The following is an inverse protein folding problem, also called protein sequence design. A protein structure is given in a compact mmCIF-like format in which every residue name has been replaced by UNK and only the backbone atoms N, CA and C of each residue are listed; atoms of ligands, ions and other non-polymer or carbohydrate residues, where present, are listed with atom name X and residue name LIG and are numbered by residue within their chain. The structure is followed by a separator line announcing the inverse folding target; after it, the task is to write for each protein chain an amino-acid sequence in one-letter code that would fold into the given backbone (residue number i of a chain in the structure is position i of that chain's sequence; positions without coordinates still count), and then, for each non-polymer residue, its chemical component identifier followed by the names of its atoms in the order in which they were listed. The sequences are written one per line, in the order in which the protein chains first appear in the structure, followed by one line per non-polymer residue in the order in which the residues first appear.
data_IF_142887493568
#
_entry.id   IF_142887493568
#
_cell.length_a   1.000
_cell.length_b   1.000
_cell.length_c   1.000
_cell.angle_alpha   90.00
_cell.angle_beta   90.00
_cell.angle_gamma   90.00
#
_symmetry.space_group_name_H-M   'P 1'
#
loop_
_entity.id
_entity.type
_entity.pdbx_description
1 polymer ?
#
# COMPACT_ATOMS: atom_id res chain seq x y z
N UNK A 1 -27.29 11.93 -10.03
CA UNK A 1 -26.33 12.32 -10.24
C UNK A 1 -25.99 13.98 -10.80
N UNK A 2 -24.99 14.41 -10.15
CA UNK A 2 -25.20 16.27 -10.43
C UNK A 2 -23.90 16.46 -11.49
N UNK A 3 -24.67 17.30 -12.67
CA UNK A 3 -23.57 17.45 -13.44
C UNK A 3 -22.44 18.63 -12.89
N UNK A 4 -21.22 18.05 -13.12
CA UNK A 4 -20.31 19.24 -12.49
C UNK A 4 -20.62 20.68 -12.95
N UNK A 5 -20.87 21.87 -12.67
CA UNK A 5 -21.29 22.54 -12.96
C UNK A 5 -20.67 24.00 -11.71
N UNK A 6 -21.14 25.27 -12.73
CA UNK A 6 -20.13 25.90 -12.18
C UNK A 6 -19.62 26.70 -10.61
N UNK A 7 -20.61 26.03 -9.93
CA UNK A 7 -20.38 25.76 -8.09
C UNK A 7 -19.76 24.80 -7.65
N UNK A 8 -19.26 23.71 -8.79
CA UNK A 8 -18.17 22.94 -8.06
C UNK A 8 -17.21 22.66 -9.63
N UNK A 9 -16.05 23.55 -9.25
CA UNK A 9 -15.33 23.27 -11.11
C UNK A 9 -14.51 21.44 -10.09
N UNK A 10 -14.53 20.85 -11.31
CA UNK A 10 -13.40 19.86 -11.79
C UNK A 10 -12.63 19.96 -12.66
N UNK A 11 -11.37 19.78 -12.71
CA UNK A 11 -10.50 19.89 -13.67
C UNK A 11 -9.43 18.85 -13.47
N UNK A 12 -9.27 18.33 -14.54
CA UNK A 12 -8.38 17.30 -14.79
C UNK A 12 -7.29 17.96 -15.68
N UNK A 13 -5.92 17.56 -15.06
CA UNK A 13 -5.10 17.94 -16.09
C UNK A 13 -3.69 17.09 -15.79
N UNK A 14 -2.94 16.64 -17.03
CA UNK A 14 -1.88 15.93 -16.96
C UNK A 14 -0.89 16.64 -15.95
N UNK A 15 0.22 15.78 -14.84
CA UNK A 15 0.97 15.86 -14.48
C UNK A 15 2.35 15.99 -15.32
N UNK A 16 3.14 17.32 -15.42
CA UNK A 16 4.28 16.53 -16.28
C UNK A 16 5.60 16.40 -15.41
N UNK A 17 6.23 14.93 -16.55
CA UNK A 17 7.30 14.38 -15.56
C UNK A 17 6.53 13.08 -15.15
N UNK A 18 7.65 12.05 -14.49
CA UNK A 18 7.20 11.01 -14.02
C UNK A 18 7.24 10.94 -12.77
N UNK A 19 6.01 10.19 -11.98
CA UNK A 19 5.41 9.98 -10.31
C UNK A 19 5.72 8.88 -10.49
N UNK A 20 6.38 8.40 -8.88
CA UNK A 20 6.02 7.28 -8.03
C UNK A 20 5.56 7.55 -6.70
N UNK A 21 4.82 6.31 -6.80
CA UNK A 21 4.00 6.24 -5.44
C UNK A 21 4.83 5.05 -4.72
N UNK A 22 5.28 5.50 -3.09
CA UNK A 22 5.73 4.25 -2.38
C UNK A 22 5.05 4.44 -0.96
N UNK A 23 5.04 3.31 -0.74
CA UNK A 23 4.46 2.77 0.58
C UNK A 23 5.89 2.18 1.77
N UNK A 24 6.30 2.76 2.72
CA UNK A 24 7.49 2.60 3.51
C UNK A 24 8.58 2.06 2.26
N UNK A 25 9.01 2.82 1.85
CA UNK A 25 10.55 2.82 0.22
C UNK A 25 10.10 1.58 -0.65
N UNK A 26 8.54 1.27 -0.71
CA UNK A 26 8.31 0.06 -1.82
C UNK A 26 7.50 0.40 -3.02
N UNK A 27 7.89 0.56 -4.11
CA UNK A 27 7.22 1.15 -5.14
C UNK A 27 5.64 0.39 -5.44
N UNK A 28 4.75 1.51 -5.30
CA UNK A 28 3.38 1.26 -5.83
C UNK A 28 2.61 1.55 -6.77
N UNK A 29 3.13 2.03 -7.34
CA UNK A 29 3.21 3.15 -8.82
C UNK A 29 4.20 3.65 -9.51
N UNK A 30 3.99 3.38 -10.85
CA UNK A 30 5.26 4.52 -11.34
C UNK A 30 5.22 4.44 -12.71
N UNK A 31 4.29 5.94 -13.01
CA UNK A 31 3.84 6.41 -14.18
C UNK A 31 4.39 7.97 -14.76
N UNK A 32 4.07 7.96 -15.61
CA UNK A 32 4.25 9.40 -17.07
C UNK A 32 3.21 9.35 -17.51
N UNK A 33 1.61 9.00 -17.14
CA UNK A 33 0.63 9.39 -17.87
C UNK A 33 -0.16 9.74 -16.54
N UNK A 34 0.28 10.81 -15.44
CA UNK A 34 -0.35 11.01 -14.07
C UNK A 34 -1.51 12.05 -14.42
N UNK A 35 -2.85 11.81 -14.17
CA UNK A 35 -3.75 13.35 -13.86
C UNK A 35 -4.08 13.76 -12.38
N UNK A 36 -3.91 14.72 -12.80
CA UNK A 36 -3.85 16.13 -11.43
C UNK A 36 -5.07 15.97 -11.72
N UNK A 37 -6.11 15.31 -10.60
CA UNK A 37 -7.58 15.92 -10.64
C UNK A 37 -7.81 17.31 -9.36
N UNK A 38 -8.25 18.50 -9.79
CA UNK A 38 -8.28 19.45 -8.77
C UNK A 38 -10.04 20.13 -8.73
N UNK A 39 -10.60 19.92 -7.37
CA UNK A 39 -11.94 20.32 -7.39
C UNK A 39 -12.34 20.91 -5.92
N UNK A 40 -12.73 22.45 -7.00
CA UNK A 40 -12.90 23.26 -6.54
C UNK A 40 -11.30 24.04 -5.61
N UNK A 41 -11.52 23.56 -3.82
CA UNK A 41 -10.81 24.35 -2.77
C UNK A 41 -9.75 23.05 -2.06
N UNK A 42 -10.33 21.88 -2.50
CA UNK A 42 -9.51 20.92 -1.73
C UNK A 42 -7.91 20.33 -2.63
N UNK A 43 -7.49 19.43 -1.85
CA UNK A 43 -6.10 19.07 -2.04
C UNK A 43 -6.49 18.55 -3.29
N UNK A 44 -5.31 18.32 -4.78
CA UNK A 44 -5.03 18.02 -5.74
C UNK A 44 -5.16 16.37 -5.58
N UNK A 45 -5.58 15.47 -6.36
CA UNK A 45 -5.85 14.09 -6.33
C UNK A 45 -5.11 13.22 -7.41
N UNK A 46 -3.93 12.70 -7.65
CA UNK A 46 -3.62 12.17 -8.79
C UNK A 46 -4.04 10.42 -8.32
N UNK A 47 -4.19 10.45 -10.29
CA UNK A 47 -4.89 9.89 -10.72
C UNK A 47 -3.88 8.51 -11.77
N UNK A 48 -3.53 7.20 -11.33
CA UNK A 48 -2.48 6.85 -12.12
C UNK A 48 -3.33 5.69 -12.78
N UNK A 49 -2.90 5.19 -14.28
CA UNK A 49 -3.48 4.36 -15.26
C UNK A 49 -3.02 2.97 -13.99
N UNK A 50 -3.72 1.80 -14.59
CA UNK A 50 -4.35 0.42 -13.56
C UNK A 50 -3.01 -0.08 -14.16
N UNK A 51 -2.25 0.42 -15.01
CA UNK A 51 -1.36 -0.41 -15.69
C UNK A 51 -0.56 -0.42 -15.44
N UNK A 52 0.01 0.81 -14.84
CA UNK A 52 1.25 1.26 -13.85
C UNK A 52 1.57 1.10 -12.17
N UNK A 53 0.24 0.21 -11.89
CA UNK A 53 0.29 0.21 -10.71
C UNK A 53 0.49 -1.35 -10.24
N UNK A 54 1.38 -1.45 -9.08
CA UNK A 54 1.25 -2.83 -8.55
C UNK A 54 -0.08 -3.18 -7.72
N UNK A 55 -0.79 -3.80 -8.59
CA UNK A 55 -1.83 -4.01 -8.11
C UNK A 55 -1.92 -5.46 -7.46
N UNK A 56 -0.77 -6.11 -7.54
CA UNK A 56 -0.81 -7.21 -6.92
C UNK A 56 -0.64 -7.29 -5.24
N UNK A 57 -0.61 -6.06 -4.82
CA UNK A 57 -0.51 -5.43 -3.65
C UNK A 57 -1.91 -4.68 -3.18
N UNK A 58 -2.65 -4.75 -4.26
CA UNK A 58 -3.65 -3.81 -3.38
C UNK A 58 -5.02 -5.51 -3.53
N UNK A 59 -6.02 -4.79 -2.94
CA UNK A 59 -7.17 -6.37 -2.50
C UNK A 59 -8.41 -4.94 -3.16
N UNK A 60 -9.42 -5.32 -3.55
CA UNK A 60 -10.72 -4.36 -3.55
C UNK A 60 -11.21 -5.06 -2.06
N UNK A 61 -12.14 -3.74 -1.70
CA UNK A 61 -12.02 -3.41 -0.60
C UNK A 61 -14.14 -3.70 -1.03
N UNK A 62 -14.97 -3.81 -0.08
CA UNK A 62 -16.45 -4.11 0.11
C UNK A 62 -16.71 -2.76 -0.02
N UNK A 63 -16.06 -1.84 0.48
CA UNK A 63 -16.34 -0.37 0.34
C UNK A 63 -16.45 -0.08 -0.76
N UNK A 64 -17.66 0.98 -0.91
CA UNK A 64 -17.83 1.65 -2.09
C UNK A 64 -18.63 3.11 -1.34
N UNK A 65 -18.19 4.15 -2.30
CA UNK A 65 -18.66 5.27 -1.54
C UNK A 65 -19.53 5.59 -3.07
N UNK A 66 -20.33 6.76 -2.90
CA UNK A 66 -21.24 7.01 -3.97
C UNK A 66 -21.34 8.56 -3.97
N UNK A 67 -19.98 9.43 -4.78
CA UNK A 67 -20.14 10.87 -4.71
C UNK A 67 -20.86 11.39 -5.62
N UNK A 68 -21.53 12.56 -5.67
CA UNK A 68 -22.29 13.42 -6.41
C UNK A 68 -22.05 13.60 -7.77
N UNK A 69 -20.69 13.58 -7.75
CA UNK A 69 -19.62 14.47 -9.39
C UNK A 69 -19.40 13.56 -10.08
N UNK A 70 -18.89 12.03 -9.18
CA UNK A 70 -17.56 11.28 -9.62
C UNK A 70 -18.20 10.21 -9.54
N UNK A 71 -19.31 9.44 -9.03
CA UNK A 71 -20.17 8.64 -9.37
C UNK A 71 -19.25 7.60 -8.13
N UNK A 72 -19.75 6.24 -8.31
CA UNK A 72 -18.98 4.72 -7.46
C UNK A 72 -17.67 5.24 -7.00
N UNK A 73 -16.88 5.28 -6.26
CA UNK A 73 -15.46 4.96 -6.08
C UNK A 73 -15.33 3.42 -5.32
N UNK A 74 -14.77 2.45 -5.78
CA UNK A 74 -14.41 1.58 -5.29
C UNK A 74 -13.00 1.55 -4.80
N UNK A 75 -13.06 0.95 -3.30
CA UNK A 75 -11.89 1.03 -2.06
C UNK A 75 -10.79 -0.21 -2.71
N UNK A 76 -9.41 -0.31 -2.22
CA UNK A 76 -8.57 -1.58 -2.26
C UNK A 76 -7.74 -1.25 -1.51
N UNK A 77 -7.56 -2.38 -0.15
CA UNK A 77 -6.90 -2.27 0.62
C UNK A 77 -5.38 -2.48 0.59
N UNK A 78 -4.13 -1.74 1.05
CA UNK A 78 -3.17 -2.19 0.27
C UNK A 78 -2.77 -3.28 1.86
N UNK A 79 -1.88 -4.49 0.75
CA UNK A 79 -1.49 -5.14 1.82
C UNK A 79 -0.02 -5.93 1.54
N UNK A 80 0.56 -5.27 2.67
CA UNK A 80 1.99 -5.88 2.06
C UNK A 80 2.95 -5.88 3.39
N UNK A 81 4.08 -6.37 3.29
CA UNK A 81 4.98 -6.66 4.74
C UNK A 81 4.17 -6.76 5.73
N UNK A 82 3.03 -7.91 6.03
CA UNK A 82 2.23 -7.94 7.27
C UNK A 82 1.71 -6.47 7.54
N UNK A 83 1.64 -5.64 6.96
CA UNK A 83 0.54 -4.56 7.14
C UNK A 83 -0.42 -4.56 6.33
N UNK A 84 -1.92 -4.15 6.72
CA UNK A 84 -2.83 -4.48 5.85
C UNK A 84 -3.54 -2.74 6.48
N UNK A 85 -3.14 -1.65 5.07
CA UNK A 85 -4.21 -0.40 5.34
C UNK A 85 -5.12 -0.49 4.58
N UNK A 86 -6.40 -0.03 5.08
CA UNK A 86 -7.38 -0.54 4.78
C UNK A 86 -7.94 0.95 3.56
N UNK A 87 -8.68 0.57 2.96
CA UNK A 87 -9.23 1.75 1.93
C UNK A 87 -8.11 3.02 1.45
N UNK A 88 -6.61 2.19 1.28
CA UNK A 88 -5.70 2.91 0.98
C UNK A 88 -5.55 4.14 -0.62
N UNK A 89 -6.35 3.01 -1.07
CA UNK A 89 -6.48 3.65 -2.28
C UNK A 89 -7.52 3.32 -3.60
N UNK A 90 -8.09 4.10 -4.16
CA UNK A 90 -9.30 4.05 -4.41
C UNK A 90 -9.29 4.33 -6.01
N UNK A 91 -10.73 3.97 -6.98
CA UNK A 91 -11.15 4.02 -8.12
C UNK A 91 -12.09 4.50 -8.69
N UNK A 92 -12.10 4.80 -9.43
CA UNK A 92 -14.05 5.15 -10.36
C UNK A 92 -13.52 4.29 -11.67
N UNK A 93 -14.44 3.29 -11.46
CA UNK A 93 -14.55 2.15 -12.46
C UNK A 93 -15.39 3.33 -13.47
N UNK A 94 -16.55 3.73 -13.34
CA UNK A 94 -17.53 4.10 -14.18
C UNK A 94 -17.96 5.84 -13.48
N UNK A 95 -17.07 6.60 -14.35
CA UNK A 95 -17.72 7.81 -13.77
C UNK A 95 -18.47 8.33 -14.70
N UNK A 96 -19.12 9.86 -14.13
CA UNK A 96 -20.42 10.44 -15.61
C UNK A 96 -19.38 10.82 -16.34
N UNK A 97 -19.44 11.60 -17.57
CA UNK A 97 -18.86 11.87 -18.49
C UNK A 97 -17.67 13.39 -18.10
N UNK A 98 -18.28 14.02 -17.57
CA UNK A 98 -17.43 15.10 -17.21
C UNK A 98 -15.96 14.95 -16.49
N UNK A 99 -16.04 13.65 -15.90
CA UNK A 99 -15.21 13.29 -15.32
C UNK A 99 -14.74 11.87 -15.84
N UNK A 100 -14.71 11.21 -16.95
CA UNK A 100 -14.11 10.32 -17.42
C UNK A 100 -12.98 10.06 -18.15
N UNK A 101 -12.11 10.91 -17.90
CA UNK A 101 -10.71 11.04 -17.97
C UNK A 101 -9.98 9.97 -16.87
N UNK A 102 -10.50 9.73 -15.60
CA UNK A 102 -9.91 9.31 -14.79
C UNK A 102 -10.52 7.76 -14.31
N UNK A 103 -11.59 7.59 -15.53
CA UNK A 103 -11.90 5.94 -15.30
C UNK A 103 -10.94 5.09 -15.62
N UNK A 104 -11.25 3.84 -14.63
CA UNK A 104 -10.17 2.94 -13.84
C UNK A 104 -8.91 3.03 -13.59
N UNK A 105 -8.85 4.51 -13.29
CA UNK A 105 -7.40 5.27 -12.84
C UNK A 105 -7.58 4.68 -11.14
N UNK A 106 -6.58 4.88 -10.36
CA UNK A 106 -5.93 4.91 -9.12
C UNK A 106 -5.64 5.71 -8.35
N UNK A 107 -6.24 6.39 -7.32
CA UNK A 107 -5.31 7.36 -6.77
C UNK A 107 -5.03 6.71 -5.35
N UNK A 108 -4.33 7.44 -4.16
CA UNK A 108 -4.28 6.63 -3.25
C UNK A 108 -3.78 7.54 -2.30
N UNK A 109 -4.34 7.50 -0.99
CA UNK A 109 -4.35 8.41 0.18
C UNK A 109 -2.96 9.25 0.77
N UNK A 110 -2.67 10.13 0.48
CA UNK A 110 -1.59 10.45 1.06
C UNK A 110 -0.82 10.75 2.40
N UNK A 111 -1.79 10.49 3.26
CA UNK A 111 -1.43 9.87 4.22
C UNK A 111 -0.88 8.68 4.85
N UNK A 112 -1.13 8.07 3.84
CA UNK A 112 -0.60 6.16 3.97
C UNK A 112 0.88 6.02 2.78
N UNK A 113 0.90 6.69 1.43
CA UNK A 113 1.98 6.45 0.66
C UNK A 113 2.65 7.94 0.98
N UNK A 114 4.23 7.93 0.02
CA UNK A 114 5.04 9.09 -0.40
C UNK A 114 4.92 9.46 -1.60
N UNK A 115 4.58 10.25 -2.42
CA UNK A 115 4.45 11.13 -3.95
C UNK A 115 6.62 11.68 -4.01
N UNK A 116 6.96 10.52 -5.15
CA UNK A 116 8.10 11.02 -5.50
C UNK A 116 7.56 11.51 -7.24
N UNK A 117 8.61 12.75 -7.57
CA UNK A 117 9.10 12.91 -9.00
C UNK A 117 9.96 12.47 -9.50
N UNK A 118 9.80 11.96 -10.53
CA UNK A 118 11.48 11.41 -11.09
C UNK A 118 11.63 12.70 -11.96
N UNK A 119 12.84 13.05 -11.86
CA UNK A 119 12.87 14.48 -12.56
C UNK A 119 13.82 15.16 -11.97
N UNK A 120 14.42 14.82 -10.31
CA UNK A 120 16.15 15.38 -10.46
C UNK A 120 16.78 14.19 -10.44
N UNK A 121 17.69 14.12 -10.74
CA UNK A 121 18.31 12.75 -10.61
C UNK A 121 19.63 12.88 -9.14
N UNK A 122 20.11 11.99 -8.71
CA UNK A 122 20.44 12.05 -7.64
C UNK A 122 21.86 12.58 -7.73
N UNK A 123 21.96 12.98 -8.89
CA UNK A 123 23.76 13.74 -9.20
C UNK A 123 23.14 15.35 -9.37
N UNK A 124 21.88 15.57 -9.54
CA UNK A 124 21.47 17.39 -8.84
C UNK A 124 21.08 17.34 -7.78
N UNK A 125 20.74 16.00 -7.00
CA UNK A 125 20.00 16.31 -5.29
C UNK A 125 20.79 16.38 -3.94
N UNK A 126 22.29 16.36 -4.54
CA UNK A 126 23.50 16.48 -3.67
C UNK A 126 25.13 16.71 -4.10
N UNK A 127 24.76 18.05 -4.48
CA UNK A 127 25.89 18.86 -4.73
C UNK A 127 26.39 19.74 -3.52
N UNK A 128 25.99 19.09 -1.92
CA UNK A 128 25.96 19.88 -0.66
C UNK A 128 26.42 18.56 -0.09
N UNK A 129 28.27 18.79 -0.23
CA UNK A 129 28.78 18.44 1.08
C UNK A 129 29.08 16.50 1.31
N UNK A 130 29.74 16.27 0.12
CA UNK A 130 30.58 14.96 1.47
C UNK A 130 31.88 15.03 0.58
N UNK A 131 32.79 16.33 1.16
CA UNK A 131 34.06 16.12 0.88
C UNK A 131 34.73 16.23 2.08
N UNK A 132 34.48 16.07 3.14
CA UNK A 132 35.25 15.46 4.70
C UNK A 132 35.01 14.30 4.82
N UNK A 133 36.06 13.45 4.84
CA UNK A 133 37.03 12.19 5.59
C UNK A 133 35.97 11.04 5.35
N UNK A 134 36.52 10.37 4.22
CA UNK A 134 37.17 8.86 4.49
C UNK A 134 38.19 9.11 4.99
N UNK A 135 38.43 8.74 6.48
CA UNK A 135 39.43 8.14 7.26
C UNK A 135 39.03 6.65 7.80
N UNK A 136 39.27 5.77 7.01
CA UNK A 136 39.52 4.57 6.97
C UNK A 136 40.86 4.52 7.96
N UNK A 137 41.14 4.57 8.94
CA UNK A 137 41.69 3.24 9.89
C UNK A 137 41.42 2.25 10.42
N UNK A 138 41.18 1.52 9.70
CA UNK A 138 40.97 0.25 10.31
C UNK A 138 42.40 -0.41 10.87
N UNK A 139 43.17 -0.08 12.05
CA UNK A 139 44.27 -0.17 12.20
C UNK A 139 44.02 -1.33 13.18
N UNK A 140 43.70 -2.92 13.21
CA UNK A 140 43.48 -3.83 13.66
C UNK A 140 44.14 -3.83 14.69
N UNK A 141 43.28 -4.36 16.11
CA UNK A 141 43.83 -4.92 17.63
C UNK A 141 42.85 -5.24 17.89
N UNK A 142 42.79 -6.71 17.91
CA UNK A 142 41.65 -7.03 19.12
C UNK A 142 41.91 -7.06 20.25
N UNK A 143 40.88 -6.69 21.38
CA UNK A 143 40.48 -7.35 22.60
C UNK A 143 38.79 -7.30 22.87
N UNK A 144 38.35 -8.25 23.40
CA UNK A 144 37.41 -8.72 24.12
C UNK A 144 35.58 -8.47 23.82
N UNK A 145 35.55 -9.50 23.83
CA UNK A 145 33.44 -10.08 24.09
C UNK A 145 33.27 -9.32 25.78
N UNK A 146 32.32 -8.21 25.40
CA UNK A 146 31.49 -8.98 26.70
C UNK A 146 30.04 -7.87 26.12
N UNK A 147 28.95 -8.44 25.83
CA UNK A 147 27.97 -8.68 26.71
C UNK A 147 27.15 -9.79 25.94
N UNK A 148 27.14 -10.74 27.39
CA UNK A 148 25.91 -12.23 26.98
C UNK A 148 24.81 -11.82 27.34
N UNK A 149 23.74 -12.17 26.41
CA UNK A 149 22.35 -11.87 26.43
C UNK A 149 21.94 -12.82 26.57
N UNK A 150 21.00 -13.26 27.85
CA UNK A 150 20.44 -14.37 28.39
C UNK A 150 19.72 -14.89 27.27
N UNK A 151 19.17 -16.11 27.07
CA UNK A 151 18.62 -17.01 25.95
C UNK A 151 16.71 -16.34 26.39
N UNK A 152 16.11 -16.17 25.36
CA UNK A 152 14.93 -15.76 25.78
C UNK A 152 14.03 -17.39 25.22
N UNK A 153 14.64 -18.36 25.04
CA UNK A 153 13.67 -20.20 24.94
C UNK A 153 13.72 -20.16 26.81
N UNK A 154 12.77 -20.80 27.18
CA UNK A 154 12.43 -21.44 28.31
C UNK A 154 12.21 -23.50 27.12
N UNK A 155 12.63 -24.38 27.83
CA UNK A 155 12.56 -25.53 27.26
C UNK A 155 11.35 -26.51 28.08
N UNK A 156 10.50 -26.66 27.82
CA UNK A 156 9.82 -27.45 28.69
C UNK A 156 10.46 -28.47 28.97
N UNK A 157 10.99 -29.40 31.01
CA UNK A 157 11.42 -29.83 31.15
C UNK A 157 10.90 -31.56 30.63
N UNK A 158 11.88 -32.16 30.71
CA UNK A 158 12.43 -33.41 29.91
C UNK A 158 11.99 -33.92 31.27
N UNK A 159 10.94 -34.84 31.83
CA UNK A 159 11.29 -35.77 32.82
C UNK A 159 9.17 -36.05 32.99
N UNK A 160 9.05 -36.95 32.66
CA UNK A 160 7.86 -37.21 32.85
C UNK A 160 7.37 -38.52 31.87
N UNK A 161 8.19 -39.47 31.66
CA UNK A 161 7.84 -40.92 31.07
C UNK A 161 7.09 -41.59 32.06
N UNK A 162 5.56 -41.72 32.54
CA UNK A 162 5.33 -42.78 33.18
C UNK A 162 4.00 -43.29 32.19
N UNK A 163 4.14 -44.28 31.95
CA UNK A 163 3.09 -44.66 30.93
C UNK A 163 1.35 -45.12 31.28
N UNK A 164 0.39 -45.77 30.83
CA UNK A 164 -0.78 -46.12 31.35
C UNK A 164 -1.76 -45.49 30.72
N UNK A 165 -2.71 -45.85 29.77
CA UNK A 165 -3.97 -46.21 30.00
C UNK A 165 -4.20 -46.13 28.34
N UNK A 166 -4.56 -47.42 27.74
CA UNK A 166 -5.71 -47.32 26.11
C UNK A 166 -7.03 -46.90 26.74
N UNK A 167 -7.56 -46.07 26.01
CA UNK A 167 -9.30 -46.25 25.85
C UNK A 167 -9.95 -45.71 24.73
N UNK A 168 -10.27 -46.56 23.17
CA UNK A 168 -11.29 -46.37 22.70
C UNK A 168 -12.58 -44.98 22.54
N UNK A 169 -12.03 -44.52 21.40
CA UNK A 169 -13.56 -44.30 20.91
C UNK A 169 -13.29 -43.54 19.65
N UNK A 170 -13.78 -43.57 18.44
CA UNK A 170 -13.76 -42.73 17.26
C UNK A 170 -14.56 -41.71 17.10
N UNK A 171 -14.91 -41.43 15.43
CA UNK A 171 -14.09 -40.25 15.08
C UNK A 171 -15.17 -38.60 15.02
N UNK A 172 -14.48 -37.56 14.32
CA UNK A 172 -14.52 -37.18 13.47
C UNK A 172 -15.97 -36.35 13.18
N UNK A 173 -15.81 -34.61 13.09
CA UNK A 173 -16.26 -33.26 12.26
C UNK A 173 -15.64 -32.15 12.22
N UNK A 174 -15.41 -31.99 10.83
CA UNK A 174 -14.58 -31.17 9.96
C UNK A 174 -16.25 -30.20 9.65
N UNK A 175 -16.49 -28.90 10.57
CA UNK A 175 -17.86 -28.19 9.85
C UNK A 175 -17.22 -26.57 9.58
N UNK A 176 -17.10 -26.82 8.51
CA UNK A 176 -17.30 -25.96 7.53
C UNK A 176 -18.73 -25.25 7.42
N UNK A 177 -18.53 -23.84 7.41
CA UNK A 177 -19.77 -23.09 6.46
C UNK A 177 -19.28 -22.59 5.33
N UNK A 178 -18.58 -22.76 4.26
CA UNK A 178 -18.94 -22.29 2.66
C UNK A 178 -20.67 -22.95 2.27
N UNK A 179 -21.82 -22.06 2.46
CA UNK A 179 -22.75 -22.49 1.71
C UNK A 179 -22.47 -21.40 0.60
N UNK A 180 -22.30 -21.70 -1.25
CA UNK A 180 -22.76 -20.86 -2.06
C UNK A 180 -24.01 -20.77 -2.29
N UNK A 181 -24.35 -19.79 -3.16
CA UNK A 181 -25.38 -19.77 -4.19
C UNK A 181 -26.61 -19.83 -4.54
N UNK A 182 -27.97 -19.00 -4.59
CA UNK A 182 -28.94 -19.16 -5.27
C UNK A 182 -29.99 -17.82 -5.25
N UNK A 183 -29.73 -16.79 -6.11
CA UNK A 183 -30.61 -16.88 -6.95
C UNK A 183 -32.48 -16.38 -6.79
N UNK A 184 -32.56 -15.07 -6.69
CA UNK A 184 -33.86 -15.01 -7.72
C UNK A 184 -33.46 -12.95 -8.05
#
# INVERSE_FOLDING_TARGET
MTTPGQDHPITCSREPGRVEVLFEGHELADSGDVLLLREANLAPVRYFPRADVAMDFLRKSGTVTQDPYKGPATYYTLVRDRQIIEDAAWSHEAPPLGVSQITGRLAFHPDYVEFKRAGLTPAETRALDVNDVVRHTDSGSGASQAEHWPPNVDMPDDEAWEGDAIRDDEPGLIDRPYRGTGAI
#
